data_IF_875237592550
#
_entry.id   IF_875237592550
#
_cell.length_a   1.000
_cell.length_b   1.000
_cell.length_c   1.000
_cell.angle_alpha   90.00
_cell.angle_beta   90.00
_cell.angle_gamma   90.00
#
_symmetry.space_group_name_H-M   'P 1'
#
loop_
_entity.id
_entity.type
_entity.pdbx_description
1 polymer ?
#
# COMPACT_ATOMS: atom_id res chain seq x y z
N UNK A 1 -55.09 37.47 38.39
CA UNK A 1 -55.81 37.13 37.33
C UNK A 1 -56.22 37.54 36.45
N UNK A 2 -54.92 37.47 34.89
CA UNK A 2 -55.28 35.64 34.61
C UNK A 2 -53.63 35.26 34.05
N UNK A 3 -52.95 34.08 33.72
CA UNK A 3 -52.21 33.67 33.17
C UNK A 3 -52.19 33.85 31.55
N UNK A 4 -50.90 33.80 31.31
CA UNK A 4 -50.18 32.34 30.14
C UNK A 4 -49.60 32.57 29.66
N UNK A 5 -48.19 31.41 29.79
CA UNK A 5 -47.48 31.39 29.22
C UNK A 5 -47.13 30.71 27.77
N UNK A 6 -46.34 31.29 26.72
CA UNK A 6 -46.07 30.20 26.30
C UNK A 6 -45.41 30.82 24.76
N UNK A 7 -44.24 30.74 24.02
CA UNK A 7 -43.86 30.49 22.38
C UNK A 7 -42.42 31.35 22.36
N UNK A 8 -41.31 31.11 21.50
CA UNK A 8 -41.03 29.68 21.47
C UNK A 8 -39.36 30.01 21.27
N UNK A 9 -38.08 29.33 21.85
CA UNK A 9 -36.87 29.35 21.26
C UNK A 9 -37.09 28.67 19.90
N UNK A 10 -36.70 29.22 18.64
CA UNK A 10 -36.16 28.73 18.00
C UNK A 10 -35.27 29.84 16.40
N UNK A 11 -34.20 29.58 16.37
CA UNK A 11 -33.41 30.18 14.70
C UNK A 11 -32.45 30.83 14.89
N UNK A 12 -31.16 29.88 14.54
CA UNK A 12 -30.35 30.48 13.41
C UNK A 12 -29.29 31.28 13.91
N UNK A 13 -27.82 30.26 14.13
CA UNK A 13 -26.86 30.59 13.97
C UNK A 13 -26.31 30.70 12.61
N UNK A 14 -26.98 32.00 12.35
CA UNK A 14 -26.11 33.05 10.70
C UNK A 14 -24.75 32.95 11.11
N UNK A 15 -23.73 32.05 10.33
CA UNK A 15 -22.92 31.94 9.65
C UNK A 15 -22.09 33.36 9.13
N UNK A 16 -21.08 34.13 9.79
CA UNK A 16 -20.34 35.27 9.07
C UNK A 16 -19.75 34.52 7.57
N UNK A 17 -20.61 35.20 6.58
CA UNK A 17 -20.25 35.14 5.61
C UNK A 17 -18.77 36.22 4.75
N UNK A 18 -17.54 36.03 5.47
CA UNK A 18 -16.91 36.45 5.18
C UNK A 18 -15.28 36.48 4.09
N UNK A 19 -14.81 37.10 3.36
CA UNK A 19 -13.94 36.86 2.40
C UNK A 19 -14.22 36.06 1.15
N UNK A 20 -14.48 37.16 0.02
CA UNK A 20 -14.29 36.88 -1.35
C UNK A 20 -12.90 38.05 -1.88
N UNK A 21 -11.88 37.34 -1.26
CA UNK A 21 -10.92 38.38 -1.62
C UNK A 21 -10.86 37.74 -3.05
N UNK A 22 -10.48 38.21 -3.90
CA UNK A 22 -10.52 37.81 -5.37
C UNK A 22 -9.31 37.99 -5.84
N UNK A 23 -8.02 37.24 -5.11
CA UNK A 23 -6.99 37.40 -5.34
C UNK A 23 -7.00 36.28 -7.35
N UNK A 24 -5.91 37.36 -8.28
CA UNK A 24 -5.41 36.85 -9.53
C UNK A 24 -4.59 35.88 -9.16
N UNK A 25 -5.57 34.55 -9.15
CA UNK A 25 -4.50 33.32 -8.78
C UNK A 25 -4.21 33.18 -10.62
N UNK A 26 -2.68 33.25 -10.77
CA UNK A 26 -2.38 32.51 -12.11
C UNK A 26 -3.26 31.16 -12.11
N UNK A 27 -3.28 30.97 -13.53
CA UNK A 27 -3.70 29.29 -13.82
C UNK A 27 -2.69 28.21 -13.63
N UNK A 28 -1.67 28.00 -13.05
CA UNK A 28 -1.02 27.15 -12.38
C UNK A 28 -1.36 27.50 -10.95
N UNK A 29 -1.42 28.39 -10.51
CA UNK A 29 -1.99 28.30 -8.72
C UNK A 29 -3.27 27.59 -8.97
N UNK A 30 -4.44 27.85 -9.86
CA UNK A 30 -5.44 26.98 -10.04
C UNK A 30 -5.11 25.45 -9.86
N UNK A 31 -4.29 25.29 -11.07
CA UNK A 31 -4.19 23.35 -11.33
C UNK A 31 -3.56 23.05 -9.85
N UNK A 32 -2.37 23.72 -9.20
CA UNK A 32 -2.07 23.61 -7.57
C UNK A 32 -2.97 23.06 -6.87
N UNK A 33 -3.67 23.85 -6.89
CA UNK A 33 -5.14 23.76 -5.88
C UNK A 33 -6.24 22.98 -5.87
N UNK A 34 -6.58 22.59 -7.30
CA UNK A 34 -7.21 21.66 -7.80
C UNK A 34 -6.73 19.81 -7.33
N UNK A 35 -5.04 19.77 -8.07
CA UNK A 35 -4.47 18.53 -7.85
C UNK A 35 -4.81 19.00 -5.69
N UNK A 36 -4.30 19.61 -5.12
CA UNK A 36 -4.77 19.30 -3.76
C UNK A 36 -6.51 18.90 -3.62
N UNK A 37 -7.62 19.29 -4.04
CA UNK A 37 -8.90 19.05 -3.63
C UNK A 37 -8.66 17.68 -4.21
N UNK A 38 -8.07 17.03 -5.09
CA UNK A 38 -8.44 16.17 -5.52
C UNK A 38 -7.80 14.76 -4.70
N UNK A 39 -6.81 15.05 -4.28
CA UNK A 39 -6.08 14.07 -3.46
C UNK A 39 -6.68 14.02 -1.86
N UNK A 40 -7.44 15.37 -1.70
CA UNK A 40 -8.62 14.78 -0.32
C UNK A 40 -9.37 14.38 -0.75
N UNK A 41 -10.13 14.24 -2.52
CA UNK A 41 -11.06 13.80 -2.76
C UNK A 41 -10.46 12.18 -3.24
N UNK A 42 -9.48 11.35 -2.92
CA UNK A 42 -8.99 9.85 -3.32
C UNK A 42 -8.83 9.95 -4.77
N UNK A 43 -8.96 11.13 -5.20
CA UNK A 43 -8.74 10.87 -6.74
C UNK A 43 -7.29 10.92 -7.18
N UNK A 44 -6.52 10.02 -7.27
CA UNK A 44 -5.32 10.31 -7.51
C UNK A 44 -4.63 10.30 -8.71
N UNK A 45 -5.44 9.89 -9.88
CA UNK A 45 -4.66 9.65 -10.87
C UNK A 45 -5.26 11.01 -11.62
N UNK A 46 -6.61 11.66 -11.26
CA UNK A 46 -6.41 12.97 -11.60
C UNK A 46 -6.06 14.29 -11.01
N UNK A 47 -5.67 13.89 -9.99
CA UNK A 47 -4.74 14.31 -8.84
C UNK A 47 -3.20 14.52 -9.77
N UNK A 48 -2.68 13.67 -10.04
CA UNK A 48 -1.35 13.31 -10.76
C UNK A 48 -1.77 14.29 -11.69
N UNK A 49 -2.65 14.37 -12.73
CA UNK A 49 -3.26 14.91 -14.09
C UNK A 49 -2.78 17.01 -13.83
N UNK A 50 -3.49 16.88 -12.76
CA UNK A 50 -4.15 18.02 -12.02
C UNK A 50 -2.79 18.69 -11.91
N UNK A 51 -1.45 18.18 -11.11
CA UNK A 51 -0.56 18.14 -11.54
C UNK A 51 0.60 18.85 -12.13
N UNK A 52 0.47 17.65 -13.26
CA UNK A 52 1.62 18.19 -14.40
C UNK A 52 1.09 19.21 -14.95
N UNK A 53 -0.48 19.54 -15.06
CA UNK A 53 -1.21 20.73 -15.69
C UNK A 53 -0.44 22.41 -15.36
N UNK A 54 -0.18 22.11 -13.25
CA UNK A 54 0.43 23.13 -12.80
C UNK A 54 1.99 23.02 -13.02
N UNK A 55 2.86 22.10 -13.39
CA UNK A 55 4.26 21.80 -13.74
C UNK A 55 4.51 22.63 -15.15
N UNK A 56 3.41 22.27 -15.93
CA UNK A 56 3.66 22.57 -17.59
C UNK A 56 3.92 23.90 -17.93
N UNK A 57 2.25 24.75 -16.80
CA UNK A 57 2.52 26.41 -16.37
C UNK A 57 3.40 26.35 -15.70
N UNK A 58 4.39 26.02 -15.24
CA UNK A 58 5.41 26.77 -14.05
C UNK A 58 6.15 25.36 -13.73
N UNK A 59 7.78 24.98 -14.59
CA UNK A 59 8.44 23.62 -14.54
C UNK A 59 8.90 23.90 -12.97
N UNK A 60 9.21 24.97 -12.76
CA UNK A 60 10.17 25.22 -11.20
C UNK A 60 9.18 24.66 -10.02
N UNK A 61 7.76 24.78 -9.75
CA UNK A 61 6.85 24.68 -8.80
C UNK A 61 7.08 23.71 -8.12
N UNK A 62 7.94 23.57 -7.15
CA UNK A 62 8.62 22.76 -6.33
C UNK A 62 7.52 21.71 -5.44
N UNK A 63 6.35 22.26 -4.94
CA UNK A 63 5.38 22.11 -4.53
C UNK A 63 4.66 21.19 -5.02
N UNK A 64 3.96 21.58 -7.04
CA UNK A 64 3.29 20.58 -7.49
C UNK A 64 3.71 19.33 -7.92
N UNK A 65 5.55 19.53 -8.11
CA UNK A 65 6.18 18.27 -8.00
C UNK A 65 6.30 17.60 -6.97
N UNK A 66 6.68 17.30 -5.70
CA UNK A 66 6.81 16.89 -4.59
C UNK A 66 5.11 16.19 -4.35
N UNK A 67 3.88 16.89 -4.38
CA UNK A 67 2.84 15.96 -4.66
C UNK A 67 2.76 15.24 -5.24
N UNK A 68 3.06 15.38 -6.82
CA UNK A 68 3.11 14.58 -7.97
C UNK A 68 3.79 13.36 -7.58
N UNK A 69 4.68 13.38 -7.00
CA UNK A 69 6.11 12.67 -7.12
C UNK A 69 5.79 11.47 -5.47
N UNK A 70 5.00 12.30 -4.72
CA UNK A 70 4.43 11.57 -3.58
C UNK A 70 3.05 10.80 -3.95
N UNK A 71 2.30 11.05 -4.87
CA UNK A 71 1.06 10.04 -5.09
C UNK A 71 1.90 9.23 -5.73
N UNK A 72 2.16 9.56 -6.99
CA UNK A 72 2.90 8.43 -7.98
C UNK A 72 3.20 7.19 -7.06
N UNK A 73 4.16 7.50 -6.01
CA UNK A 73 5.03 6.48 -5.26
C UNK A 73 3.69 5.88 -4.33
N UNK A 74 2.85 6.09 -3.72
CA UNK A 74 1.80 5.43 -4.07
C UNK A 74 0.91 4.40 -4.44
N UNK A 75 0.97 5.32 -5.80
CA UNK A 75 -0.11 4.19 -6.71
C UNK A 75 1.14 3.31 -7.36
N UNK A 76 2.49 3.47 -7.62
CA UNK A 76 3.63 2.24 -8.01
C UNK A 76 3.58 1.55 -6.56
N UNK A 77 2.79 1.98 -5.72
CA UNK A 77 3.85 1.03 -4.24
C UNK A 77 2.19 -0.30 -4.43
N UNK A 78 1.29 0.23 -4.37
CA UNK A 78 -0.14 0.13 -4.56
C UNK A 78 -0.50 -1.13 -5.52
N UNK A 79 0.38 -0.84 -6.81
CA UNK A 79 0.21 -1.47 -8.28
C UNK A 79 1.25 -3.09 -7.76
N UNK A 80 2.69 -2.33 -7.04
CA UNK A 80 3.22 -3.44 -6.87
C UNK A 80 3.26 -4.24 -5.91
N UNK A 81 2.55 -3.83 -4.82
CA UNK A 81 1.70 -4.83 -3.72
C UNK A 81 0.56 -6.50 -4.64
N UNK A 82 -0.12 -5.63 -5.42
CA UNK A 82 -1.35 -6.46 -6.22
C UNK A 82 -0.57 -7.42 -7.23
N UNK A 83 0.68 -6.89 -7.89
CA UNK A 83 1.25 -7.73 -8.85
C UNK A 83 2.34 -8.90 -7.47
N UNK A 84 2.42 -8.37 -6.71
CA UNK A 84 2.97 -9.75 -5.32
C UNK A 84 4.28 -9.15 -5.39
N UNK A 85 4.77 -8.07 -5.90
CA UNK A 85 6.15 -7.39 -6.00
C UNK A 85 6.64 -6.41 -4.46
N UNK A 86 6.45 -7.56 -3.52
CA UNK A 86 6.92 -7.11 -2.45
C UNK A 86 7.84 -6.08 -1.74
N UNK A 87 9.14 -6.24 -2.63
CA UNK A 87 10.03 -5.44 -2.03
C UNK A 87 10.06 -4.05 -3.29
N UNK A 88 9.23 -4.12 -4.06
CA UNK A 88 9.11 -3.03 -5.09
C UNK A 88 8.51 -2.08 -4.38
N UNK A 89 7.26 -2.31 -3.64
CA UNK A 89 6.07 -1.66 -3.08
C UNK A 89 6.72 -1.44 -1.56
N UNK A 90 7.81 -1.99 -1.09
CA UNK A 90 8.56 -1.42 0.17
C UNK A 90 9.30 -0.32 -0.34
N UNK A 91 10.34 -0.03 -1.81
CA UNK A 91 11.08 0.88 -1.49
C UNK A 91 9.98 1.99 -2.21
N UNK A 92 9.19 1.77 -2.83
CA UNK A 92 7.92 2.79 -3.33
C UNK A 92 7.53 3.49 -2.06
N UNK A 93 6.94 2.75 -1.12
CA UNK A 93 5.96 3.25 -0.18
C UNK A 93 7.25 4.04 1.04
N UNK A 94 8.38 4.00 0.96
CA UNK A 94 9.57 4.51 1.48
C UNK A 94 9.74 5.90 1.10
N UNK A 95 9.30 6.09 -0.02
CA UNK A 95 9.50 7.61 -1.19
C UNK A 95 8.19 8.42 -1.11
N UNK A 96 7.21 8.31 -0.07
CA UNK A 96 6.27 8.63 -0.62
C UNK A 96 6.63 10.01 0.27
N UNK A 97 7.08 9.87 1.21
CA UNK A 97 7.71 11.81 1.91
C UNK A 97 6.42 11.63 3.09
N UNK A 98 7.19 13.02 3.89
CA UNK A 98 6.49 12.96 5.03
C UNK A 98 5.20 14.31 4.48
N UNK A 99 4.93 14.95 3.06
CA UNK A 99 3.87 15.39 2.22
C UNK A 99 2.54 15.25 2.60
N UNK A 100 2.58 13.49 2.73
CA UNK A 100 1.71 12.92 3.09
C UNK A 100 0.66 13.40 4.31
N UNK A 101 0.85 13.97 5.68
CA UNK A 101 0.34 14.05 6.61
C UNK A 101 -0.33 15.39 6.18
N UNK A 102 0.28 16.60 5.44
CA UNK A 102 -0.66 17.61 5.54
C UNK A 102 -1.85 16.99 4.71
N UNK A 103 -2.56 15.72 4.24
CA UNK A 103 -3.58 15.39 3.84
C UNK A 103 -3.94 14.13 4.51
N UNK A 104 -4.88 14.01 5.82
CA UNK A 104 -5.16 13.51 6.83
C UNK A 104 -5.86 11.74 5.85
N UNK A 105 -6.37 11.85 4.92
CA UNK A 105 -7.44 10.78 4.74
C UNK A 105 -6.69 10.13 3.21
N UNK A 106 -5.42 10.62 2.77
CA UNK A 106 -4.09 10.04 2.13
C UNK A 106 -3.49 9.69 2.94
N UNK A 107 -2.94 10.12 3.88
CA UNK A 107 -1.67 9.58 4.93
C UNK A 107 -2.75 8.46 5.88
N UNK A 108 -3.92 8.50 6.11
CA UNK A 108 -4.81 7.09 6.20
C UNK A 108 -4.63 5.94 5.24
N UNK A 109 -4.33 6.25 3.91
CA UNK A 109 -4.63 5.32 3.01
C UNK A 109 -2.76 4.74 2.80
N UNK A 110 -2.11 5.76 2.89
CA UNK A 110 -0.59 5.21 3.10
C UNK A 110 -0.16 4.12 4.33
N UNK A 111 -0.62 4.85 5.72
CA UNK A 111 -0.47 3.80 6.57
C UNK A 111 -0.69 2.36 6.56
N UNK A 112 -2.34 2.42 6.13
CA UNK A 112 -2.57 1.19 5.73
C UNK A 112 -2.37 0.38 4.49
N UNK A 113 -1.52 0.78 2.89
CA UNK A 113 -0.48 0.47 2.35
C UNK A 113 0.47 0.08 3.11
N UNK A 114 1.40 0.82 3.66
CA UNK A 114 2.65 -0.03 4.31
C UNK A 114 2.39 -1.20 5.58
N UNK A 115 1.07 -1.25 6.26
CA UNK A 115 0.97 -2.10 6.71
C UNK A 115 0.63 -3.26 6.12
N UNK A 116 0.19 -2.93 4.71
CA UNK A 116 -0.71 -4.40 4.01
C UNK A 116 0.92 -4.82 3.40
N UNK A 117 2.07 -4.08 3.70
CA UNK A 117 3.49 -4.35 2.84
C UNK A 117 4.13 -5.63 3.86
N UNK A 118 3.96 -4.39 4.97
CA UNK A 118 4.84 -5.25 6.32
C UNK A 118 4.30 -6.90 6.27
N UNK A 119 3.01 -6.83 6.31
CA UNK A 119 2.32 -8.02 6.58
C UNK A 119 2.74 -9.03 5.65
N UNK A 120 2.46 -8.44 4.39
CA UNK A 120 2.93 -9.59 3.28
C UNK A 120 4.78 -9.76 3.32
N UNK A 121 5.45 -8.94 3.36
CA UNK A 121 6.66 -8.97 4.06
C UNK A 121 7.06 -9.96 4.50
N UNK A 122 6.52 -10.22 5.88
CA UNK A 122 6.71 -11.21 7.02
C UNK A 122 6.51 -12.49 6.61
N UNK A 123 5.17 -12.51 5.94
CA UNK A 123 4.68 -13.66 5.46
C UNK A 123 5.69 -14.30 4.20
N UNK A 124 6.44 -13.06 3.57
CA UNK A 124 7.32 -14.20 2.69
C UNK A 124 8.90 -14.25 3.44
N UNK A 125 8.85 -14.01 4.48
CA UNK A 125 10.29 -14.55 5.19
C UNK A 125 10.25 -15.98 5.84
N UNK A 126 8.71 -15.99 6.46
CA UNK A 126 8.01 -16.96 7.07
C UNK A 126 8.31 -18.16 6.01
N UNK A 127 7.92 -17.82 4.83
CA UNK A 127 7.68 -18.46 3.82
C UNK A 127 9.68 -19.09 3.30
N UNK A 128 10.41 -18.11 3.32
CA UNK A 128 11.81 -18.70 3.24
C UNK A 128 12.41 -19.23 4.32
N UNK A 129 11.59 -19.02 5.71
CA UNK A 129 12.43 -19.51 6.61
C UNK A 129 12.11 -20.98 6.58
N UNK A 130 10.89 -21.35 6.20
CA UNK A 130 10.25 -22.63 6.08
C UNK A 130 10.89 -23.65 5.07
N UNK A 131 11.31 -23.14 3.91
CA UNK A 131 11.90 -23.81 3.26
C UNK A 131 13.40 -24.27 3.34
N UNK A 132 13.84 -23.11 4.03
CA UNK A 132 15.29 -23.58 4.49
C UNK A 132 15.14 -24.72 5.58
N UNK A 133 14.35 -24.58 6.84
CA UNK A 133 13.66 -25.81 7.82
C UNK A 133 13.59 -26.78 6.73
N UNK A 134 12.61 -27.17 5.72
CA UNK A 134 12.53 -28.33 4.63
C UNK A 134 13.82 -28.86 4.33
N UNK A 135 14.45 -28.23 3.56
CA UNK A 135 15.97 -28.78 3.71
C UNK A 135 16.59 -29.41 4.59
N UNK A 136 16.74 -28.61 5.35
CA UNK A 136 17.25 -29.16 7.01
C UNK A 136 16.69 -30.85 6.81
N UNK A 137 15.23 -30.75 7.33
CA UNK A 137 14.57 -31.85 7.76
C UNK A 137 15.29 -32.97 6.05
N UNK A 138 15.07 -32.50 5.33
CA UNK A 138 15.53 -33.98 3.99
C UNK A 138 16.89 -33.92 4.59
N UNK A 139 17.88 -33.42 4.63
CA UNK A 139 19.58 -33.35 5.10
C UNK A 139 19.23 -34.06 6.29
N UNK A 140 18.64 -34.09 7.57
CA UNK A 140 18.37 -34.81 8.66
C UNK A 140 17.85 -35.80 8.66
N UNK A 141 17.53 -36.70 7.47
CA UNK A 141 16.97 -38.06 7.38
C UNK A 141 15.02 -37.77 7.93
N UNK A 142 14.93 -36.26 8.81
CA UNK A 142 13.14 -36.31 9.22
C UNK A 142 11.87 -36.25 8.72
N UNK A 143 11.63 -37.17 7.46
CA UNK A 143 11.07 -36.95 6.43
C UNK A 143 9.62 -37.38 6.45
N UNK A 144 9.34 -37.15 7.91
CA UNK A 144 7.73 -37.35 8.07
C UNK A 144 7.47 -35.46 8.15
N UNK A 145 8.58 -34.87 9.12
CA UNK A 145 7.94 -33.58 9.01
C UNK A 145 8.52 -32.86 7.68
N UNK A 146 9.32 -33.35 6.81
CA UNK A 146 9.65 -32.34 5.77
C UNK A 146 8.58 -32.81 4.74
N UNK A 147 7.80 -34.13 4.34
CA UNK A 147 6.46 -34.43 4.19
C UNK A 147 5.69 -33.29 4.38
N UNK A 148 4.87 -33.12 5.92
CA UNK A 148 3.97 -32.39 6.88
C UNK A 148 4.27 -30.94 6.02
N UNK A 149 5.63 -30.52 6.47
CA UNK A 149 5.83 -29.04 5.99
C UNK A 149 5.81 -28.66 5.04
N UNK A 150 6.27 -29.52 3.51
CA UNK A 150 5.72 -29.26 2.33
C UNK A 150 4.36 -29.53 1.97
N UNK A 151 3.66 -29.78 2.31
CA UNK A 151 1.88 -30.06 2.34
C UNK A 151 1.38 -28.04 2.93
N UNK A 152 1.81 -27.93 4.20
CA UNK A 152 1.95 -26.58 4.64
C UNK A 152 2.31 -25.62 3.88
N UNK A 153 3.45 -25.58 2.98
CA UNK A 153 4.02 -24.36 2.14
C UNK A 153 3.42 -24.40 0.54
N UNK A 154 2.67 -25.75 0.73
CA UNK A 154 2.01 -25.97 -0.90
C UNK A 154 0.64 -24.91 -0.88
N UNK A 155 -0.14 -24.99 0.48
CA UNK A 155 -0.76 -23.74 0.74
C UNK A 155 -0.29 -22.49 1.17
N UNK A 156 1.12 -22.18 0.78
CA UNK A 156 1.67 -20.55 1.46
C UNK A 156 2.30 -19.96 0.00
N UNK A 157 3.07 -20.57 -0.24
CA UNK A 157 3.62 -19.83 -1.60
C UNK A 157 2.96 -19.26 -2.69
N UNK A 158 2.95 -18.17 -3.16
CA UNK A 158 2.52 -16.86 -3.17
C UNK A 158 3.21 -16.80 -5.18
N UNK A 159 4.29 -16.48 -4.69
CA UNK A 159 5.21 -16.12 -6.16
C UNK A 159 5.29 -17.34 -6.60
N UNK A 160 5.86 -16.85 -8.02
CA UNK A 160 6.46 -18.14 -9.27
C UNK A 160 7.53 -18.31 -8.49
N UNK A 161 8.76 -17.65 -7.93
CA UNK A 161 10.11 -17.66 -7.63
C UNK A 161 9.88 -19.22 -6.13
N UNK A 162 8.75 -18.40 -5.59
CA UNK A 162 8.11 -19.48 -4.48
C UNK A 162 8.28 -20.74 -4.65
N UNK A 163 7.38 -21.10 -5.54
CA UNK A 163 6.76 -21.75 -6.13
C UNK A 163 7.52 -22.69 -7.33
N UNK A 164 8.74 -21.99 -7.59
CA UNK A 164 9.31 -23.41 -8.27
C UNK A 164 10.77 -23.28 -7.50
N UNK A 165 11.28 -22.42 -6.49
CA UNK A 165 11.97 -23.46 -5.53
C UNK A 165 10.94 -24.46 -4.46
N UNK A 166 10.30 -24.45 -3.94
CA UNK A 166 9.24 -25.35 -3.60
C UNK A 166 9.28 -26.81 -4.32
N UNK A 167 9.26 -26.51 -5.22
CA UNK A 167 8.93 -27.78 -6.64
C UNK A 167 10.34 -28.44 -6.83
N UNK A 168 11.43 -27.47 -6.73
CA UNK A 168 13.01 -28.34 -6.61
C UNK A 168 13.16 -29.17 -5.65
N UNK A 169 12.46 -28.63 -4.15
CA UNK A 169 12.68 -28.91 -2.83
C UNK A 169 11.96 -30.39 -2.51
N UNK A 170 10.96 -30.55 -3.27
CA UNK A 170 9.95 -31.69 -3.98
C UNK A 170 10.60 -32.30 -4.20
N UNK A 171 11.47 -32.28 -5.51
CA UNK A 171 11.94 -33.43 -6.16
C UNK A 171 12.65 -34.23 -5.30
N UNK A 172 13.85 -33.58 -4.89
CA UNK A 172 14.65 -33.92 -3.42
C UNK A 172 14.41 -34.46 -2.60
N UNK A 173 13.15 -34.33 -2.19
CA UNK A 173 11.96 -35.07 -1.02
C UNK A 173 11.63 -36.25 -1.66
N UNK A 174 11.44 -36.60 -2.82
CA UNK A 174 10.81 -37.28 -3.52
C UNK A 174 11.97 -38.55 -4.04
N UNK A 175 12.81 -38.17 -4.62
CA UNK A 175 13.89 -39.03 -5.31
C UNK A 175 14.65 -39.30 -3.59
N UNK A 176 14.49 -38.89 -2.65
CA UNK A 176 15.32 -39.13 -1.03
C UNK A 176 14.80 -40.65 -0.65
N UNK A 177 13.17 -40.15 -0.74
CA UNK A 177 12.14 -41.07 -0.28
C UNK A 177 12.24 -42.35 -0.86
N UNK A 178 12.09 -42.43 -2.68
CA UNK A 178 12.25 -42.99 -3.51
C UNK A 178 13.60 -44.12 -3.17
N UNK A 179 14.58 -43.78 -3.08
CA UNK A 179 16.02 -44.70 -2.93
C UNK A 179 16.12 -45.41 -1.25
N UNK A 180 15.12 -44.43 -0.49
CA UNK A 180 14.58 -45.40 1.10
C UNK A 180 14.03 -46.24 1.06
N UNK A 181 12.78 -46.26 0.15
CA UNK A 181 12.14 -47.49 -0.16
C UNK A 181 12.59 -48.13 -0.76
N UNK A 182 13.61 -48.47 -1.47
CA UNK A 182 14.15 -49.44 -2.48
C UNK A 182 15.48 -50.34 -1.52
N UNK A 183 15.83 -49.68 -0.32
CA UNK A 183 16.52 -50.47 0.87
C UNK A 183 15.66 -51.12 1.94
N UNK A 184 14.10 -51.08 2.05
CA UNK A 184 13.62 -52.26 2.46
C UNK A 184 13.21 -53.29 1.78
#
# INVERSE_FOLDING_TARGET
MKKSIKALILGGLSTILSLNLIACSSSSNKALSKGKELINERQYEKAVVSLELALDENPKNKEAKELKDMIENYLEASKALEEGKIRKAEVKVQNIGDKSNEFPNFNQCVDALKKNIDENSEYDKDIKSDMEKLEKFIDNKNYSDAVLLTKSLDGRVRTKEQKEKLEQIKLKLISVLSIESAKK
#
